data_IF_218841088789
#
_entry.id   IF_218841088789
#
_cell.length_a   1.000
_cell.length_b   1.000
_cell.length_c   1.000
_cell.angle_alpha   90.00
_cell.angle_beta   90.00
_cell.angle_gamma   90.00
#
_symmetry.space_group_name_H-M   'P 1'
#
loop_
_entity.id
_entity.type
_entity.pdbx_description
1 polymer ?
#
# COMPACT_ATOMS: atom_id res chain seq x y z
N UNK A 1 5.66 -19.60 -22.82
CA UNK A 1 5.03 -20.54 -21.36
C UNK A 1 6.07 -19.66 -20.29
N UNK A 2 5.14 -18.73 -19.78
CA UNK A 2 6.12 -18.71 -18.59
C UNK A 2 5.49 -19.72 -17.47
N UNK A 3 6.44 -20.57 -17.05
CA UNK A 3 6.94 -20.78 -16.02
C UNK A 3 7.99 -20.47 -15.84
N UNK A 4 7.85 -19.62 -14.40
CA UNK A 4 8.52 -18.33 -13.88
C UNK A 4 10.04 -19.67 -13.85
N UNK A 5 11.12 -19.89 -14.72
CA UNK A 5 12.77 -20.22 -14.55
C UNK A 5 13.33 -20.34 -12.74
N UNK A 6 12.33 -19.50 -11.78
CA UNK A 6 12.44 -19.83 -10.07
C UNK A 6 11.21 -20.92 -10.10
N UNK A 7 11.90 -22.21 -10.12
CA UNK A 7 11.87 -23.22 -9.02
C UNK A 7 11.78 -23.05 -7.87
N UNK A 8 11.10 -22.12 -7.41
CA UNK A 8 11.47 -21.54 -5.74
C UNK A 8 9.71 -21.64 -5.23
N UNK A 9 9.87 -22.12 -3.88
CA UNK A 9 9.10 -23.35 -3.07
C UNK A 9 8.19 -22.51 -3.13
N UNK A 10 8.34 -21.33 -3.00
CA UNK A 10 7.90 -19.92 -1.92
C UNK A 10 6.38 -19.73 -3.47
N UNK A 11 7.00 -19.64 -4.70
CA UNK A 11 6.14 -19.73 -5.74
C UNK A 11 4.72 -20.19 -5.88
N UNK A 12 5.03 -22.16 -5.60
CA UNK A 12 3.82 -22.59 -5.60
C UNK A 12 3.01 -22.70 -4.66
N UNK A 13 3.15 -21.80 -3.17
CA UNK A 13 2.69 -22.21 -2.17
C UNK A 13 1.58 -20.73 -2.06
N UNK A 14 2.01 -19.63 -2.76
CA UNK A 14 1.76 -18.06 -2.75
C UNK A 14 0.82 -17.87 -3.86
N UNK A 15 0.95 -18.84 -4.88
CA UNK A 15 0.21 -18.87 -6.35
C UNK A 15 -1.54 -19.47 -6.34
N UNK A 16 -2.11 -18.65 -6.39
CA UNK A 16 -3.62 -18.99 -6.32
C UNK A 16 -4.05 -19.70 -7.43
N UNK A 17 -3.44 -19.05 -8.77
CA UNK A 17 -3.88 -19.70 -10.10
C UNK A 17 -2.67 -20.62 -11.12
N UNK A 18 -3.22 -21.76 -10.84
CA UNK A 18 -2.15 -22.82 -11.92
C UNK A 18 -1.67 -21.95 -12.99
N UNK A 19 -0.48 -22.60 -13.15
CA UNK A 19 0.57 -21.58 -14.37
C UNK A 19 -0.36 -22.44 -15.46
N UNK A 20 -0.48 -21.35 -16.54
CA UNK A 20 -1.15 -21.84 -17.75
C UNK A 20 -0.33 -20.88 -18.97
N UNK A 21 -0.64 -21.05 -20.42
CA UNK A 21 0.28 -20.47 -21.36
C UNK A 21 -0.11 -19.28 -21.36
N UNK A 22 0.74 -18.35 -22.03
CA UNK A 22 0.30 -16.62 -22.13
C UNK A 22 -0.86 -16.89 -23.70
N UNK A 23 0.10 -17.83 -24.58
CA UNK A 23 -0.56 -17.86 -25.41
C UNK A 23 -1.21 -18.91 -26.12
N UNK A 24 -2.52 -19.55 -25.18
CA UNK A 24 -3.42 -20.37 -25.07
C UNK A 24 -4.86 -19.71 -25.61
N UNK A 25 -4.99 -19.99 -27.46
CA UNK A 25 -6.01 -19.35 -27.75
C UNK A 25 -7.28 -19.62 -26.83
N UNK A 26 -7.49 -20.77 -26.10
CA UNK A 26 -8.91 -20.93 -25.30
C UNK A 26 -8.90 -20.04 -23.66
N UNK A 27 -8.02 -19.40 -23.90
CA UNK A 27 -7.46 -18.02 -23.15
C UNK A 27 -8.39 -16.73 -23.21
N UNK A 28 -8.57 -16.59 -24.65
CA UNK A 28 -9.13 -15.44 -25.45
C UNK A 28 -7.91 -14.63 -25.70
N UNK A 29 -8.14 -13.43 -26.06
CA UNK A 29 -7.13 -12.33 -26.73
C UNK A 29 -6.41 -11.72 -26.07
N UNK A 30 -5.13 -11.95 -26.54
CA UNK A 30 -4.11 -10.90 -25.92
C UNK A 30 -4.10 -9.64 -25.78
N UNK A 31 -4.50 -8.81 -24.44
CA UNK A 31 -4.56 -7.51 -24.57
C UNK A 31 -3.10 -6.91 -24.07
N UNK A 32 -2.69 -5.78 -24.73
CA UNK A 32 -1.51 -5.01 -24.61
C UNK A 32 -2.25 -3.73 -24.08
N UNK A 33 -1.43 -3.62 -22.73
CA UNK A 33 -1.65 -2.36 -21.68
C UNK A 33 -0.33 -1.49 -21.38
N UNK A 34 -0.55 -0.62 -21.98
CA UNK A 34 0.60 0.51 -21.63
C UNK A 34 0.70 0.79 -19.97
N UNK A 35 1.57 0.37 -19.47
CA UNK A 35 1.70 0.94 -18.04
C UNK A 35 3.18 2.05 -18.17
N UNK A 36 2.61 3.18 -17.18
CA UNK A 36 3.39 4.23 -17.00
C UNK A 36 4.05 4.10 -15.61
N UNK A 37 5.04 4.50 -15.57
CA UNK A 37 6.25 4.24 -14.58
C UNK A 37 5.82 5.34 -13.47
N UNK A 38 4.63 5.01 -12.75
CA UNK A 38 4.47 5.99 -11.79
C UNK A 38 4.43 5.27 -10.01
N UNK A 39 5.03 5.95 -9.00
CA UNK A 39 5.31 5.12 -7.87
C UNK A 39 4.25 4.59 -7.53
N UNK A 40 4.16 3.43 -6.76
CA UNK A 40 2.71 2.38 -6.02
C UNK A 40 2.53 3.38 -4.85
N UNK A 41 3.63 3.36 -4.40
CA UNK A 41 2.84 4.33 -2.72
C UNK A 41 3.57 5.39 -2.95
N UNK A 42 2.94 6.09 -2.07
CA UNK A 42 3.27 7.54 -1.79
C UNK A 42 4.55 7.87 -0.22
N UNK A 43 5.75 8.98 -0.58
CA UNK A 43 6.38 9.09 0.38
C UNK A 43 6.03 9.71 1.42
N UNK A 44 5.16 10.95 0.67
CA UNK A 44 4.68 11.82 1.42
C UNK A 44 3.26 11.94 1.49
N UNK A 45 2.71 12.38 2.34
CA UNK A 45 1.47 12.91 2.76
C UNK A 45 1.07 13.95 3.26
N UNK A 46 -0.52 13.86 4.01
CA UNK A 46 -0.97 14.86 5.18
C UNK A 46 0.02 14.97 6.01
N UNK A 47 0.32 15.80 6.67
CA UNK A 47 0.88 15.99 7.78
C UNK A 47 -0.02 15.63 9.12
N UNK A 48 -0.08 14.71 9.92
CA UNK A 48 -1.01 14.50 11.16
C UNK A 48 0.21 14.61 12.62
N UNK A 49 -0.98 15.07 13.52
CA UNK A 49 -0.23 14.58 14.35
C UNK A 49 0.08 13.21 15.13
N UNK A 50 -0.18 12.71 16.53
CA UNK A 50 0.15 11.63 17.35
C UNK A 50 -1.66 11.16 16.91
N UNK A 51 -2.70 12.14 17.04
CA UNK A 51 -3.80 11.39 17.09
C UNK A 51 -4.28 11.41 15.56
N UNK A 52 -3.37 11.44 14.89
CA UNK A 52 -3.65 11.23 13.29
C UNK A 52 -5.00 12.62 12.92
N UNK A 53 -4.67 13.49 13.17
CA UNK A 53 -5.50 14.64 12.83
C UNK A 53 -4.51 15.32 12.04
N UNK A 54 -4.70 15.90 11.16
CA UNK A 54 -4.38 16.29 9.86
C UNK A 54 -4.45 17.68 10.31
N UNK A 55 -2.83 18.83 9.79
CA UNK A 55 -2.81 19.52 10.05
C UNK A 55 -2.01 20.95 9.10
N UNK A 56 -2.59 21.77 9.45
CA UNK A 56 -2.77 22.89 8.53
C UNK A 56 -0.95 23.62 8.30
N UNK A 57 -0.79 24.31 7.36
CA UNK A 57 0.83 24.76 7.53
C UNK A 57 1.17 25.79 8.18
N UNK A 58 0.51 26.03 9.39
CA UNK A 58 1.42 26.72 10.86
C UNK A 58 1.07 25.66 11.88
N UNK A 59 0.79 24.47 11.49
CA UNK A 59 1.08 23.37 12.69
C UNK A 59 -0.34 22.56 13.33
N UNK A 60 -1.00 23.70 13.20
CA UNK A 60 -2.83 23.58 14.30
C UNK A 60 -3.22 22.20 13.04
N UNK A 61 -3.98 22.08 14.38
CA UNK A 61 -5.04 20.70 13.86
C UNK A 61 -6.15 21.37 13.36
N UNK A 62 -6.87 20.53 11.86
CA UNK A 62 -7.84 21.05 11.07
C UNK A 62 -8.97 20.33 11.73
N UNK A 63 -9.91 21.22 12.18
CA UNK A 63 -10.93 20.58 13.16
C UNK A 63 -11.54 19.61 12.15
N UNK A 64 -12.12 18.10 12.81
CA UNK A 64 -12.44 17.71 11.95
C UNK A 64 -11.90 16.54 11.18
N UNK A 65 -11.02 16.83 10.72
CA UNK A 65 -10.08 16.06 9.49
C UNK A 65 -8.72 15.64 10.25
N UNK A 66 -9.18 13.55 9.39
CA UNK A 66 -8.00 12.99 10.20
C UNK A 66 -7.46 12.43 8.72
N UNK A 67 -6.35 11.47 8.77
CA UNK A 67 -5.65 11.23 8.10
C UNK A 67 -4.91 10.04 8.39
N UNK A 68 -5.07 8.53 7.56
CA UNK A 68 -4.19 7.57 8.18
C UNK A 68 -3.79 6.44 6.77
N UNK A 69 -3.08 5.81 7.28
CA UNK A 69 -2.19 4.95 6.10
C UNK A 69 -1.70 5.70 5.28
N UNK A 70 -2.00 5.46 4.02
CA UNK A 70 -0.88 5.86 2.88
C UNK A 70 -0.98 7.30 2.54
N UNK A 71 -2.58 7.89 3.10
CA UNK A 71 -2.81 9.32 2.89
C UNK A 71 -1.97 10.25 3.55
N UNK A 72 -1.79 9.45 5.14
CA UNK A 72 -0.84 10.40 5.85
C UNK A 72 1.05 9.85 5.74
N UNK A 73 0.97 9.78 4.51
CA UNK A 73 2.54 9.64 4.01
C UNK A 73 3.46 8.30 4.00
N UNK A 74 2.70 7.30 4.97
CA UNK A 74 3.29 6.16 4.72
C UNK A 74 3.23 5.41 3.66
N UNK A 75 4.49 5.31 3.25
CA UNK A 75 4.73 4.84 1.85
C UNK A 75 5.84 3.12 1.65
N UNK A 76 6.07 2.78 2.94
CA UNK A 76 6.83 1.44 2.94
C UNK A 76 8.38 1.60 2.43
N UNK A 77 8.92 0.96 2.30
CA UNK A 77 10.13 0.88 1.18
C UNK A 77 11.26 1.37 1.82
N UNK A 78 11.57 2.65 1.08
CA UNK A 78 12.87 3.14 1.55
C UNK A 78 12.75 3.93 2.87
N UNK A 79 11.63 4.26 3.26
CA UNK A 79 11.53 5.25 4.97
C UNK A 79 11.67 4.36 5.79
N UNK A 80 11.91 3.14 5.61
CA UNK A 80 11.80 1.89 6.32
C UNK A 80 12.96 1.05 6.42
N UNK A 81 14.27 1.87 4.96
CA UNK A 81 15.07 1.28 4.80
C UNK A 81 15.55 0.57 3.51
N UNK A 82 16.38 -0.21 3.43
CA UNK A 82 16.88 -0.81 2.19
C UNK A 82 16.68 -2.47 2.39
N UNK A 83 15.69 -2.76 1.78
CA UNK A 83 15.36 -4.68 1.98
C UNK A 83 14.64 -4.43 3.34
N UNK A 84 13.32 -3.29 3.81
CA UNK A 84 12.33 -3.29 4.55
C UNK A 84 11.24 -4.38 3.97
N UNK A 85 10.61 -4.96 4.89
CA UNK A 85 9.29 -6.32 4.52
C UNK A 85 8.43 -5.33 3.90
N UNK A 86 7.59 -5.96 3.38
CA UNK A 86 6.09 -5.59 2.55
C UNK A 86 5.12 -5.70 3.74
N UNK A 87 5.37 -5.92 4.71
CA UNK A 87 4.25 -5.82 5.65
C UNK A 87 4.08 -4.67 6.49
N UNK A 88 4.74 -4.27 6.47
CA UNK A 88 4.95 -3.31 7.17
C UNK A 88 4.17 -2.29 6.93
N UNK A 89 3.46 -2.01 5.60
CA UNK A 89 2.79 -1.22 4.75
C UNK A 89 0.94 -1.42 5.34
N UNK A 90 1.13 -2.40 5.50
CA UNK A 90 -0.35 -2.81 5.91
C UNK A 90 -0.10 -3.13 7.63
N UNK A 91 0.73 -3.06 8.44
CA UNK A 91 0.65 -2.91 9.90
C UNK A 91 0.77 -0.78 9.76
N UNK A 92 1.42 -0.67 9.39
CA UNK A 92 0.92 1.03 9.53
C UNK A 92 -0.41 1.73 8.74
N UNK A 93 -1.12 0.98 7.68
CA UNK A 93 -2.00 1.66 7.42
C UNK A 93 -3.16 0.78 9.07
N UNK A 94 -3.23 -0.51 9.72
CA UNK A 94 -3.69 -0.53 10.80
C UNK A 94 -3.94 0.24 11.79
N UNK A 95 -2.48 0.45 12.27
CA UNK A 95 -1.90 1.21 13.11
C UNK A 95 -2.84 2.84 13.43
N UNK A 96 -2.44 3.33 12.70
CA UNK A 96 -3.00 4.94 12.10
C UNK A 96 -4.38 4.67 11.97
N UNK A 97 -4.95 4.13 11.24
CA UNK A 97 -6.32 3.77 11.15
C UNK A 97 -6.91 3.86 12.65
N UNK A 98 -6.74 2.77 13.33
CA UNK A 98 -7.26 2.60 14.58
C UNK A 98 -6.87 4.08 15.43
N UNK A 99 -5.83 4.39 15.43
CA UNK A 99 -5.42 5.64 15.84
C UNK A 99 -6.40 6.67 15.76
N UNK A 100 -6.76 7.08 14.51
CA UNK A 100 -7.60 8.29 13.83
C UNK A 100 -9.10 7.80 14.13
N UNK A 101 -9.34 6.86 14.03
CA UNK A 101 -11.18 6.21 14.31
C UNK A 101 -11.00 6.32 15.89
N UNK A 102 -10.10 6.22 16.94
CA UNK A 102 -10.57 6.30 18.28
C UNK A 102 -10.25 7.80 18.86
N UNK A 103 -9.28 8.60 17.90
CA UNK A 103 -9.30 10.40 18.04
C UNK A 103 -10.60 11.05 17.81
N UNK A 104 -11.08 10.70 16.30
CA UNK A 104 -12.35 11.01 15.98
C UNK A 104 -13.27 10.37 16.81
N UNK A 105 -13.69 9.22 17.34
CA UNK A 105 -14.66 9.03 18.07
C UNK A 105 -14.40 9.24 19.80
N UNK A 106 -13.54 10.26 19.89
CA UNK A 106 -13.41 10.97 21.24
C UNK A 106 -13.49 12.32 21.07
N UNK A 107 -14.01 12.85 20.54
CA UNK A 107 -13.98 14.61 19.70
C UNK A 107 -15.47 14.57 19.62
N UNK A 108 -16.24 13.63 19.28
CA UNK A 108 -17.85 13.22 19.49
C UNK A 108 -18.02 13.76 21.28
#
# INVERSE_FOLDING_TARGET
MLRSAREYRGDKLIRTATPHRILDPKSGPLIAVKLHIVTRKSLGGIETDLSARALAPGGEPVPGLYAAGEASGFGGGGVHGYRALEGTFVGGCLFSGRTAGRAAAAAV
#
